data_IF_301390289040
#
_entry.id   IF_301390289040
#
_cell.length_a   1.000
_cell.length_b   1.000
_cell.length_c   1.000
_cell.angle_alpha   90.00
_cell.angle_beta   90.00
_cell.angle_gamma   90.00
#
_symmetry.space_group_name_H-M   'P 1'
#
loop_
_entity.id
_entity.type
_entity.pdbx_description
1 polymer ?
#
# COMPACT_ATOMS: atom_id res chain seq x y z
N UNK A 1 50.77 -42.65 15.98
CA UNK A 1 49.44 -41.95 16.40
C UNK A 1 48.95 -41.48 15.97
N UNK A 2 47.73 -41.46 15.02
CA UNK A 2 46.85 -40.81 14.02
C UNK A 2 45.50 -40.85 14.81
N UNK A 3 45.08 -40.01 14.95
CA UNK A 3 43.24 -40.15 15.68
C UNK A 3 42.13 -39.71 14.05
N UNK A 4 41.69 -40.46 13.91
CA UNK A 4 40.13 -40.13 13.09
C UNK A 4 39.39 -39.83 13.72
N UNK A 5 39.64 -38.42 13.34
CA UNK A 5 38.14 -38.07 14.14
C UNK A 5 36.87 -37.96 12.91
N UNK A 6 36.26 -39.03 13.36
CA UNK A 6 34.54 -39.22 12.40
C UNK A 6 33.58 -38.08 13.10
N UNK A 7 32.84 -37.52 12.77
CA UNK A 7 31.75 -36.29 12.57
C UNK A 7 30.41 -37.43 12.97
N UNK A 8 29.80 -37.01 14.70
CA UNK A 8 28.45 -37.31 14.84
C UNK A 8 27.44 -36.70 14.39
N UNK A 9 27.36 -36.23 13.43
CA UNK A 9 25.88 -35.49 12.92
C UNK A 9 25.25 -36.23 12.75
N UNK A 10 23.88 -36.03 13.49
CA UNK A 10 22.98 -36.82 13.68
C UNK A 10 22.33 -37.57 14.89
N UNK A 11 22.22 -36.83 16.30
CA UNK A 11 21.26 -37.81 17.04
C UNK A 11 19.47 -36.21 17.30
N UNK A 12 19.03 -36.54 16.06
CA UNK A 12 17.73 -35.97 16.12
C UNK A 12 16.86 -37.05 16.40
N UNK A 13 16.37 -36.74 18.26
CA UNK A 13 15.52 -37.32 18.62
C UNK A 13 13.85 -37.42 17.90
N UNK A 14 13.64 -38.00 17.38
CA UNK A 14 11.88 -37.40 16.72
C UNK A 14 11.27 -38.00 17.27
N UNK A 15 10.58 -36.70 17.85
CA UNK A 15 9.39 -37.14 18.84
C UNK A 15 7.92 -36.62 17.97
N UNK A 16 7.30 -38.02 18.26
CA UNK A 16 6.30 -38.31 18.15
C UNK A 16 4.79 -37.22 18.63
N UNK A 17 4.32 -36.46 17.38
CA UNK A 17 3.73 -35.77 18.26
C UNK A 17 2.63 -35.72 19.30
N UNK A 18 2.06 -35.48 19.75
CA UNK A 18 1.29 -35.71 21.04
C UNK A 18 -0.05 -35.98 19.98
N UNK A 19 -0.83 -37.26 20.65
CA UNK A 19 -2.04 -37.05 19.87
C UNK A 19 -3.29 -36.21 19.95
N UNK A 20 -3.90 -35.03 18.59
CA UNK A 20 -4.92 -34.20 19.00
C UNK A 20 -5.82 -35.00 18.92
N UNK A 21 -6.90 -35.34 20.01
CA UNK A 21 -7.95 -35.83 20.21
C UNK A 21 -9.04 -35.29 18.98
N UNK A 22 -9.40 -35.46 17.84
CA UNK A 22 -10.27 -35.17 16.69
C UNK A 22 -11.53 -35.31 17.11
N UNK A 23 -12.07 -35.13 18.04
CA UNK A 23 -13.40 -34.70 18.79
C UNK A 23 -13.34 -32.85 19.05
N UNK A 24 -14.17 -32.46 19.20
CA UNK A 24 -14.43 -30.95 19.86
C UNK A 24 -15.07 -31.34 21.65
N UNK A 25 -14.72 -31.98 22.36
CA UNK A 25 -15.54 -31.79 23.57
C UNK A 25 -15.46 -30.67 24.43
N UNK A 26 -16.73 -30.43 24.07
CA UNK A 26 -18.28 -29.82 24.67
C UNK A 26 -17.24 -29.12 25.52
N UNK A 27 -18.02 -27.61 25.22
CA UNK A 27 -16.90 -26.60 26.65
C UNK A 27 -17.34 -26.45 27.69
N UNK A 28 -16.03 -27.80 28.09
CA UNK A 28 -15.71 -27.66 29.80
C UNK A 28 -15.62 -26.41 30.42
N UNK A 29 -16.68 -25.66 30.70
CA UNK A 29 -16.51 -24.64 31.70
C UNK A 29 -14.91 -24.80 33.05
N UNK A 30 -14.06 -24.00 32.98
CA UNK A 30 -13.58 -24.22 34.64
C UNK A 30 -11.85 -24.00 34.16
N UNK A 31 -11.36 -22.94 33.76
CA UNK A 31 -10.29 -22.86 33.40
C UNK A 31 -9.73 -21.10 33.70
N UNK A 32 -10.47 -20.29 34.41
CA UNK A 32 -10.72 -19.21 34.94
C UNK A 32 -11.32 -19.00 36.25
N UNK A 33 -10.10 -19.30 37.31
CA UNK A 33 -10.47 -19.38 38.93
C UNK A 33 -11.00 -17.91 38.88
N UNK A 34 -12.41 -17.63 39.54
CA UNK A 34 -13.39 -16.72 40.10
C UNK A 34 -12.87 -15.86 40.97
N UNK A 35 -11.30 -15.18 41.26
CA UNK A 35 -10.83 -14.80 42.22
C UNK A 35 -11.21 -13.25 42.13
N UNK A 36 -11.81 -12.69 42.89
CA UNK A 36 -12.25 -11.10 43.03
C UNK A 36 -10.91 -10.54 43.60
N UNK A 37 -10.36 -9.47 42.57
CA UNK A 37 -9.58 -8.51 42.84
C UNK A 37 -9.72 -7.28 42.23
N UNK A 38 -9.95 -6.07 43.08
CA UNK A 38 -10.87 -4.53 42.10
C UNK A 38 -9.42 -3.77 41.65
N UNK A 39 -10.28 -2.96 41.14
CA UNK A 39 -9.17 -1.68 40.37
C UNK A 39 -7.97 -2.35 39.69
N UNK A 40 -7.91 -2.09 38.12
CA UNK A 40 -7.36 -1.86 37.32
C UNK A 40 -8.45 -1.55 35.96
N UNK A 41 -8.45 -0.03 35.33
CA UNK A 41 -9.38 0.30 35.00
C UNK A 41 -8.56 -0.27 33.04
N UNK A 42 -9.00 -1.67 32.75
CA UNK A 42 -8.18 -1.73 31.50
C UNK A 42 -8.91 -1.37 30.62
N UNK A 43 -7.93 -0.09 29.99
CA UNK A 43 -8.57 0.47 28.46
C UNK A 43 -9.15 -0.82 27.54
N UNK A 44 -10.47 -0.90 27.14
CA UNK A 44 -10.56 -2.01 26.62
C UNK A 44 -9.74 -1.42 24.62
N UNK A 45 -9.56 -2.50 24.44
CA UNK A 45 -8.66 -2.66 23.21
C UNK A 45 -9.99 -2.23 21.89
N UNK A 46 -9.60 -0.73 21.63
CA UNK A 46 -10.81 -1.06 20.51
C UNK A 46 -10.60 -1.25 19.18
N UNK A 47 -11.33 -2.51 19.18
CA UNK A 47 -11.66 -3.42 18.22
C UNK A 47 -11.18 -3.38 16.92
N UNK A 48 -10.48 -4.97 17.23
CA UNK A 48 -10.06 -5.86 16.10
C UNK A 48 -11.02 -6.85 15.48
N UNK A 49 -11.83 -6.35 14.79
CA UNK A 49 -12.87 -7.03 14.16
C UNK A 49 -12.36 -8.24 13.34
N UNK A 50 -12.31 -9.39 14.31
CA UNK A 50 -11.72 -10.93 13.88
C UNK A 50 -12.91 -11.69 13.33
N UNK A 51 -14.08 -11.14 12.73
CA UNK A 51 -14.80 -11.70 11.73
C UNK A 51 -15.31 -11.78 10.64
N UNK A 52 -14.42 -11.05 10.14
CA UNK A 52 -14.26 -10.48 8.35
C UNK A 52 -15.40 -9.31 7.93
N UNK A 53 -16.88 -9.64 8.59
CA UNK A 53 -17.68 -8.31 8.65
C UNK A 53 -17.24 -7.14 9.09
N UNK A 54 -16.14 -6.52 9.46
CA UNK A 54 -15.30 -5.69 9.62
C UNK A 54 -15.33 -4.11 8.38
N UNK A 55 -16.39 -3.02 8.35
CA UNK A 55 -16.12 -1.95 7.69
C UNK A 55 -15.14 -1.60 7.35
N UNK A 56 -15.45 -0.79 6.19
CA UNK A 56 -14.17 -0.26 5.42
C UNK A 56 -13.01 0.57 6.51
N UNK A 57 -11.54 -0.45 6.19
CA UNK A 57 -10.29 0.09 7.38
C UNK A 57 -9.50 1.19 6.21
N UNK A 58 -8.57 2.10 6.96
CA UNK A 58 -7.96 3.21 6.28
C UNK A 58 -7.44 2.24 5.37
N UNK A 59 -6.81 2.00 5.23
CA UNK A 59 -5.96 0.98 3.91
C UNK A 59 -7.00 0.86 3.21
N UNK A 60 -8.17 -0.03 3.04
CA UNK A 60 -9.53 -0.09 2.37
C UNK A 60 -9.87 1.32 1.79
N UNK A 61 -9.66 2.35 2.12
CA UNK A 61 -10.09 3.83 1.79
C UNK A 61 -9.06 4.05 0.73
N UNK A 62 -7.94 4.19 1.49
CA UNK A 62 -6.30 4.60 0.54
C UNK A 62 -6.40 3.49 -0.77
N UNK A 63 -6.31 2.77 -0.78
CA UNK A 63 -6.19 1.64 -1.76
C UNK A 63 -7.21 1.89 -2.79
N UNK A 64 -8.71 2.39 -2.63
CA UNK A 64 -9.68 2.60 -3.26
C UNK A 64 -9.38 4.11 -3.86
N UNK A 65 -8.62 5.04 -3.18
CA UNK A 65 -7.96 6.49 -3.91
C UNK A 65 -7.03 6.06 -4.73
N UNK A 66 -6.11 5.39 -4.00
CA UNK A 66 -5.21 5.10 -5.17
C UNK A 66 -5.59 4.58 -6.37
N UNK A 67 -6.24 3.47 -6.92
CA UNK A 67 -6.76 2.69 -7.77
C UNK A 67 -7.29 3.59 -8.66
N UNK A 68 -8.40 4.43 -7.79
CA UNK A 68 -9.35 4.94 -8.79
C UNK A 68 -9.13 6.62 -9.59
N UNK A 69 -7.85 7.48 -8.56
CA UNK A 69 -7.08 8.39 -8.71
C UNK A 69 -6.58 7.70 -10.37
N UNK A 70 -5.83 6.93 -10.37
CA UNK A 70 -4.87 6.04 -12.01
C UNK A 70 -6.13 6.37 -12.88
N UNK A 71 -7.40 5.85 -12.95
CA UNK A 71 -8.12 5.93 -13.69
C UNK A 71 -8.35 7.06 -14.35
N UNK A 72 -8.66 8.05 -13.73
CA UNK A 72 -8.87 9.18 -13.99
C UNK A 72 -7.40 9.66 -14.84
N UNK A 73 -6.29 9.67 -14.28
CA UNK A 73 -5.59 10.22 -15.08
C UNK A 73 -4.88 9.46 -16.63
N UNK A 74 -5.03 8.25 -16.20
CA UNK A 74 -4.84 7.10 -17.73
C UNK A 74 -5.98 7.63 -18.60
N UNK A 75 -7.77 7.80 -18.36
CA UNK A 75 -7.98 8.41 -19.70
C UNK A 75 -7.69 9.61 -20.02
N UNK A 76 -7.62 10.96 -18.97
CA UNK A 76 -6.43 12.05 -19.43
C UNK A 76 -5.18 11.52 -20.27
N UNK A 77 -4.44 10.63 -19.89
CA UNK A 77 -3.17 10.64 -20.77
C UNK A 77 -3.48 9.91 -22.09
N UNK A 78 -4.43 8.98 -22.42
CA UNK A 78 -4.84 8.51 -23.51
C UNK A 78 -5.74 9.99 -24.42
N UNK A 79 -6.55 10.76 -23.95
CA UNK A 79 -6.88 11.76 -24.34
C UNK A 79 -5.69 12.82 -25.08
N UNK A 80 -5.02 13.25 -24.32
CA UNK A 80 -3.91 13.68 -24.50
C UNK A 80 -2.86 13.37 -25.44
N UNK A 81 -2.48 11.89 -25.78
CA UNK A 81 -1.71 11.67 -26.84
C UNK A 81 -2.05 11.54 -27.54
N UNK A 82 -3.60 11.38 -27.82
CA UNK A 82 -4.45 11.24 -29.03
C UNK A 82 -4.31 12.21 -29.54
N UNK A 83 -4.85 13.55 -29.07
CA UNK A 83 -4.71 14.97 -29.84
C UNK A 83 -3.15 15.48 -29.79
N UNK A 84 -2.17 15.23 -28.82
CA UNK A 84 -0.93 16.12 -28.81
C UNK A 84 -0.12 14.95 -30.21
N UNK A 85 -0.42 14.22 -30.53
CA UNK A 85 0.48 12.94 -31.42
C UNK A 85 -0.09 12.00 -32.32
N UNK A 86 -0.96 11.52 -31.99
CA UNK A 86 -1.80 10.62 -32.71
C UNK A 86 -2.43 11.61 -34.23
N UNK A 87 -3.63 12.39 -33.36
CA UNK A 87 -4.10 13.21 -34.68
C UNK A 87 -3.28 14.03 -35.40
N UNK A 88 -2.18 14.87 -35.02
CA UNK A 88 -0.97 15.61 -35.79
C UNK A 88 -0.30 14.39 -37.01
N UNK A 89 -0.06 13.17 -36.28
CA UNK A 89 0.92 12.26 -36.63
C UNK A 89 -0.11 11.56 -38.42
N UNK A 90 -1.51 11.34 -37.95
CA UNK A 90 -2.35 10.70 -38.92
C UNK A 90 -2.87 12.50 -40.14
N UNK A 91 -3.11 13.09 -39.53
CA UNK A 91 -4.10 14.38 -40.22
C UNK A 91 -1.95 14.84 -41.70
N UNK A 92 -0.93 15.19 -40.93
CA UNK A 92 0.05 15.38 -41.29
C UNK A 92 -0.15 16.91 -41.80
N UNK A 93 -1.03 17.43 -40.93
CA UNK A 93 -0.96 18.95 -41.47
C UNK A 93 -1.42 19.74 -40.20
N UNK A 94 -0.29 20.45 -39.87
CA UNK A 94 -0.91 21.25 -38.33
C UNK A 94 -2.35 22.24 -38.46
N UNK A 95 -2.57 23.01 -39.40
CA UNK A 95 -4.29 23.58 -39.31
C UNK A 95 -5.03 22.86 -39.49
N UNK A 96 -4.92 21.30 -39.62
CA UNK A 96 -6.05 20.57 -40.17
C UNK A 96 -6.40 20.16 -38.01
N UNK A 97 -4.77 19.66 -37.63
CA UNK A 97 -5.14 19.09 -36.07
C UNK A 97 -5.11 20.20 -35.58
N UNK A 98 -5.29 21.39 -35.43
CA UNK A 98 -5.54 22.56 -34.40
C UNK A 98 -6.82 22.48 -33.84
N UNK A 99 -7.82 22.37 -34.70
CA UNK A 99 -9.27 22.40 -34.98
C UNK A 99 -9.55 21.12 -33.67
N UNK A 100 -8.91 20.34 -33.69
CA UNK A 100 -8.89 19.18 -32.54
C UNK A 100 -8.45 18.94 -31.29
N UNK A 101 -6.95 20.04 -31.39
CA UNK A 101 -6.21 20.46 -30.26
C UNK A 101 -7.50 21.61 -29.49
N UNK A 102 -7.45 22.52 -30.11
CA UNK A 102 -8.92 23.99 -29.42
C UNK A 102 -10.00 23.18 -28.94
N UNK A 103 -10.06 21.83 -29.65
CA UNK A 103 -11.74 21.72 -29.09
C UNK A 103 -11.30 21.42 -27.75
N UNK A 104 -10.44 20.96 -27.35
CA UNK A 104 -9.72 20.17 -25.94
C UNK A 104 -9.09 21.07 -25.25
N UNK A 105 -9.01 21.90 -25.07
CA UNK A 105 -8.65 23.24 -24.98
C UNK A 105 -9.58 23.67 -23.48
N UNK A 106 -11.05 23.63 -23.65
CA UNK A 106 -11.42 23.82 -21.92
C UNK A 106 -11.35 22.77 -21.04
N UNK A 107 -10.75 21.47 -21.69
CA UNK A 107 -10.75 20.64 -20.63
C UNK A 107 -9.66 20.14 -20.02
N UNK A 108 -8.54 21.34 -20.93
CA UNK A 108 -6.89 21.02 -20.76
C UNK A 108 -6.52 22.37 -19.68
N UNK A 109 -7.04 23.54 -20.12
CA UNK A 109 -6.73 24.34 -19.13
C UNK A 109 -7.52 25.60 -18.87
N UNK A 110 -9.00 24.76 -18.50
CA UNK A 110 -10.37 25.62 -17.86
C UNK A 110 -10.35 25.56 -16.93
N UNK A 111 -10.02 25.84 -15.93
CA UNK A 111 -11.30 25.70 -14.30
C UNK A 111 -12.72 25.60 -15.09
N UNK A 112 -13.13 24.32 -13.88
CA UNK A 112 -12.69 23.36 -12.82
C UNK A 112 -11.95 22.25 -13.43
N UNK A 113 -11.57 22.08 -14.99
CA UNK A 113 -11.54 21.05 -15.62
C UNK A 113 -10.31 20.25 -15.15
N UNK A 114 -9.50 20.88 -15.42
CA UNK A 114 -7.68 21.22 -15.14
C UNK A 114 -7.56 20.77 -13.59
N UNK A 115 -7.96 21.34 -12.91
CA UNK A 115 -7.61 20.58 -11.20
C UNK A 115 -8.27 19.13 -10.96
N UNK A 116 -9.43 19.54 -11.56
CA UNK A 116 -10.06 18.01 -11.21
C UNK A 116 -9.75 16.57 -12.02
N UNK A 117 -9.15 17.00 -13.56
CA UNK A 117 -8.69 15.83 -14.46
C UNK A 117 -7.14 15.52 -14.15
N UNK A 118 -6.30 16.50 -13.30
CA UNK A 118 -4.72 16.36 -13.44
C UNK A 118 -4.64 16.17 -12.02
N UNK A 119 -4.72 17.74 -11.59
CA UNK A 119 -4.31 17.95 -10.31
C UNK A 119 -4.45 17.38 -9.23
N UNK A 120 -5.83 17.20 -8.93
CA UNK A 120 -6.32 16.04 -7.97
C UNK A 120 -5.94 15.14 -8.04
N UNK A 121 -6.34 13.66 -9.00
CA UNK A 121 -5.92 12.60 -8.82
C UNK A 121 -4.40 12.55 -8.87
N UNK A 122 -3.63 13.14 -9.45
CA UNK A 122 -2.27 13.36 -8.82
C UNK A 122 -2.18 13.23 -7.74
N UNK A 123 -2.13 13.85 -6.85
CA UNK A 123 -1.98 14.37 -5.77
C UNK A 123 -2.87 13.13 -4.72
N UNK A 124 -3.70 12.54 -5.18
CA UNK A 124 -4.67 12.08 -4.08
C UNK A 124 -3.91 10.08 -4.64
N UNK A 125 -3.12 10.17 -5.82
CA UNK A 125 -2.51 8.73 -6.27
C UNK A 125 -1.39 9.03 -5.22
N UNK A 126 -0.61 10.11 -5.46
CA UNK A 126 0.61 9.95 -4.60
C UNK A 126 0.57 9.99 -3.09
N UNK A 127 -0.39 11.22 -2.21
CA UNK A 127 -0.52 10.86 -0.67
C UNK A 127 -1.12 9.96 -0.75
N UNK A 128 -1.89 9.29 -1.21
CA UNK A 128 -2.65 7.66 -0.85
C UNK A 128 -1.53 6.34 -0.72
N UNK A 129 -0.62 6.56 -1.89
CA UNK A 129 0.36 5.82 -2.21
C UNK A 129 1.37 5.49 -1.26
N UNK A 130 1.71 6.74 -0.88
CA UNK A 130 3.07 6.87 0.39
C UNK A 130 2.44 6.52 1.60
N UNK A 131 0.87 7.19 1.90
CA UNK A 131 0.17 6.48 3.14
C UNK A 131 -0.19 4.89 3.41
N UNK A 132 -0.15 4.06 2.09
CA UNK A 132 -0.32 3.14 2.05
C UNK A 132 0.88 2.13 2.34
N UNK A 133 1.78 2.94 2.23
CA UNK A 133 3.28 2.30 2.41
C UNK A 133 3.61 2.26 4.17
N UNK A 134 3.40 3.42 4.36
CA UNK A 134 3.62 3.86 5.97
C UNK A 134 2.25 2.82 6.58
N UNK A 135 1.22 2.87 6.33
CA UNK A 135 0.46 1.89 6.85
C UNK A 135 0.37 0.55 7.35
N UNK A 136 0.74 0.12 6.04
CA UNK A 136 1.36 -1.06 6.43
C UNK A 136 2.80 -1.56 6.52
N UNK A 137 3.57 -0.59 6.50
CA UNK A 137 4.66 -1.38 7.46
C UNK A 137 4.70 -1.18 8.84
N UNK A 138 3.94 0.15 9.44
CA UNK A 138 3.41 0.25 10.83
C UNK A 138 2.40 -0.97 11.44
N UNK A 139 1.63 -1.50 10.63
CA UNK A 139 1.23 -2.83 10.70
C UNK A 139 2.41 -3.93 10.90
N UNK A 140 2.53 -4.28 9.65
CA UNK A 140 3.39 -5.30 9.99
C UNK A 140 4.95 -4.98 11.42
N UNK A 141 5.30 -3.78 11.37
CA UNK A 141 6.32 -3.76 12.76
C UNK A 141 5.37 -4.18 14.18
N UNK A 142 3.58 -3.62 14.11
CA UNK A 142 3.18 -4.52 15.26
C UNK A 142 2.98 -5.33 15.02
N UNK A 143 2.72 -6.43 14.27
CA UNK A 143 2.36 -7.83 13.96
C UNK A 143 4.00 -8.26 14.18
N UNK A 144 4.86 -8.17 13.67
CA UNK A 144 6.13 -8.94 13.81
C UNK A 144 7.35 -8.54 14.69
N UNK A 145 6.83 -7.58 15.55
CA UNK A 145 7.81 -7.10 16.93
C UNK A 145 9.16 -6.32 16.53
N UNK A 146 9.21 -6.20 15.21
CA UNK A 146 10.58 -5.72 14.93
C UNK A 146 11.03 -3.98 14.93
N UNK A 147 9.85 -3.19 15.44
CA UNK A 147 10.33 -1.97 16.17
C UNK A 147 10.54 -2.07 17.54
N UNK A 148 11.66 -1.99 17.89
CA UNK A 148 12.93 -1.46 19.03
C UNK A 148 11.70 -0.62 19.42
N UNK A 149 11.52 -0.19 20.82
CA UNK A 149 10.52 0.81 21.62
C UNK A 149 10.90 2.15 21.15
N UNK A 150 11.73 2.27 20.33
CA UNK A 150 12.07 3.99 19.63
C UNK A 150 11.04 3.81 18.17
N UNK A 151 10.30 4.78 18.18
CA UNK A 151 9.91 5.55 16.52
C UNK A 151 10.22 5.51 15.84
N UNK A 152 10.79 5.19 14.96
CA UNK A 152 11.87 6.00 14.41
C UNK A 152 11.41 7.38 13.55
N UNK A 153 11.71 8.39 13.48
CA UNK A 153 12.23 10.17 13.20
C UNK A 153 11.52 9.89 11.32
N UNK A 154 10.68 10.53 11.37
CA UNK A 154 10.82 10.68 9.86
C UNK A 154 11.96 10.90 8.89
N UNK A 155 12.64 10.99 9.64
CA UNK A 155 14.54 11.51 8.25
C UNK A 155 14.89 10.24 8.54
N UNK A 156 14.32 9.25 9.28
CA UNK A 156 15.67 7.87 9.44
C UNK A 156 15.20 6.84 7.99
N UNK A 157 15.39 6.15 6.97
CA UNK A 157 15.47 5.70 5.89
C UNK A 157 15.15 4.28 7.13
N UNK A 158 14.92 3.96 8.34
CA UNK A 158 14.09 3.80 9.37
C UNK A 158 12.99 3.59 8.89
N UNK A 159 12.42 4.93 8.66
CA UNK A 159 10.92 5.20 8.76
C UNK A 159 10.31 4.97 7.24
N UNK A 160 11.12 4.77 6.29
CA UNK A 160 10.60 5.25 4.73
C UNK A 160 10.35 3.47 4.37
N UNK A 161 9.39 3.19 3.21
CA UNK A 161 8.71 1.87 3.53
C UNK A 161 10.34 1.54 2.06
N UNK A 162 10.52 0.13 2.02
CA UNK A 162 11.50 -0.68 0.85
C UNK A 162 10.55 -0.09 -0.74
N UNK A 163 12.02 0.52 -1.50
CA UNK A 163 11.02 0.82 -3.02
C UNK A 163 11.02 -0.47 -4.26
N UNK A 164 9.88 -0.44 -4.84
CA UNK A 164 9.52 -1.44 -5.59
C UNK A 164 10.38 -0.88 -6.73
N UNK A 165 10.47 -1.68 -8.08
CA UNK A 165 10.97 -1.35 -9.47
C UNK A 165 9.86 0.12 -10.04
N UNK A 166 8.92 0.04 -9.86
CA UNK A 166 7.78 0.54 -10.20
C UNK A 166 7.85 2.32 -9.59
N UNK A 167 8.12 2.06 -8.11
CA UNK A 167 8.44 3.11 -7.82
C UNK A 167 9.52 3.85 -7.74
N UNK A 168 10.55 3.07 -8.03
CA UNK A 168 12.18 3.83 -8.47
C UNK A 168 11.69 4.69 -9.92
N UNK A 169 10.69 3.80 -10.85
CA UNK A 169 10.45 4.57 -12.13
C UNK A 169 9.98 6.20 -12.21
N UNK A 170 8.41 5.54 -10.88
CA UNK A 170 8.22 6.83 -10.56
C UNK A 170 9.08 8.11 -10.29
N UNK A 171 9.76 7.95 -8.89
CA UNK A 171 10.80 8.93 -9.00
C UNK A 171 11.71 9.47 -10.19
N UNK A 172 12.09 8.68 -11.36
CA UNK A 172 12.88 9.28 -12.18
C UNK A 172 11.82 9.57 -13.27
N UNK A 173 10.77 9.70 -13.01
CA UNK A 173 10.09 10.16 -14.24
C UNK A 173 8.97 11.44 -13.71
N UNK A 174 9.76 11.56 -12.11
CA UNK A 174 8.79 12.89 -11.28
C UNK A 174 9.19 14.54 -11.94
N UNK A 175 10.56 14.29 -12.28
CA UNK A 175 11.28 15.83 -13.44
C UNK A 175 11.02 15.73 -14.31
N UNK A 176 10.70 14.76 -15.48
CA UNK A 176 10.38 14.56 -16.46
C UNK A 176 8.93 15.44 -16.60
N UNK A 177 7.62 14.78 -16.25
CA UNK A 177 6.39 15.25 -15.85
C UNK A 177 6.15 16.83 -14.71
N UNK A 178 7.27 16.89 -14.05
CA UNK A 178 6.69 18.71 -13.48
C UNK A 178 7.71 19.38 -14.55
N UNK A 179 8.49 19.30 -15.46
CA UNK A 179 8.90 20.10 -16.31
C UNK A 179 7.96 20.03 -17.66
N UNK A 180 6.94 18.89 -17.73
CA UNK A 180 6.41 19.17 -19.14
C UNK A 180 4.92 19.97 -18.68
N UNK A 181 4.20 19.97 -17.45
CA UNK A 181 3.06 20.54 -16.80
C UNK A 181 3.37 22.29 -16.58
N UNK A 182 4.87 22.42 -15.82
CA UNK A 182 5.08 23.96 -16.64
C UNK A 182 5.90 24.45 -17.31
#
# INVERSE_FOLDING_TARGET
MAEDRRESIMDLEEVEPSPVDETPSEFKEGYFSNEKDPEKSAQHPKRTSTLGLGGHNTIWYLSRIQKYSSYVFTAFAGAHIANTSIIPLVTRSVPESERYLLLTRPYYQGLPMEPLLVIAPLWAHIISGVALRVARRNLNAKRYGAAGNEKPSFFSSYFWPKVSGISKLGFQFTPLVIGHIF
#
